data_IF_747696251146
#
_entry.id   IF_747696251146
#
_cell.length_a   1.000
_cell.length_b   1.000
_cell.length_c   1.000
_cell.angle_alpha   90.00
_cell.angle_beta   90.00
_cell.angle_gamma   90.00
#
_symmetry.space_group_name_H-M   'P 1'
#
loop_
_entity.id
_entity.type
_entity.pdbx_description
1 polymer ?
#
# COMPACT_ATOMS: atom_id res chain seq x y z
N UNK A 1 -4.29 11.81 19.39
CA UNK A 1 -3.43 11.25 18.19
C UNK A 1 -3.59 10.46 16.84
N UNK A 2 -4.30 10.46 15.98
CA UNK A 2 -4.72 9.37 15.28
C UNK A 2 -3.94 8.35 14.93
N UNK A 3 -4.20 7.08 14.83
CA UNK A 3 -3.68 6.49 14.88
C UNK A 3 -2.49 5.81 13.22
N UNK A 4 -1.56 5.89 13.28
CA UNK A 4 -0.46 5.39 12.05
C UNK A 4 -1.23 4.66 11.02
N UNK A 5 -1.08 5.04 9.87
CA UNK A 5 -1.98 3.82 8.60
C UNK A 5 -1.64 2.59 8.70
N UNK A 6 -1.96 1.16 8.72
CA UNK A 6 -1.74 0.57 7.83
C UNK A 6 -1.20 0.53 6.74
N UNK A 7 0.47 -0.60 6.40
CA UNK A 7 0.75 -0.64 5.37
C UNK A 7 0.92 -1.43 5.24
N UNK A 8 1.66 -1.93 4.05
CA UNK A 8 1.79 -3.41 3.38
C UNK A 8 3.58 -2.64 2.70
N UNK A 9 4.61 -3.43 2.80
CA UNK A 9 5.87 -3.33 2.14
C UNK A 9 6.16 -4.64 1.34
N UNK A 10 6.55 -4.23 -0.10
CA UNK A 10 7.41 -5.51 -1.17
C UNK A 10 8.11 -4.78 -1.66
N UNK A 11 9.44 -5.65 -2.08
CA UNK A 11 10.47 -4.83 -3.33
C UNK A 11 11.61 -4.32 -2.59
N UNK A 12 12.45 -3.61 -3.31
CA UNK A 12 13.46 -3.25 -2.35
C UNK A 12 14.24 -2.63 -3.91
N UNK A 13 14.33 -0.93 -4.12
CA UNK A 13 15.13 -0.24 -4.68
C UNK A 13 15.33 0.82 -4.69
N UNK A 14 16.11 1.84 -5.19
CA UNK A 14 15.84 3.40 -5.00
C UNK A 14 15.05 3.86 -5.08
N UNK A 15 14.17 3.88 -5.89
CA UNK A 15 12.70 3.91 -6.33
C UNK A 15 11.76 3.49 -5.51
N UNK A 16 10.95 4.40 -5.12
CA UNK A 16 9.15 4.04 -3.94
C UNK A 16 8.63 4.60 -4.89
N UNK A 17 7.58 3.23 -4.96
CA UNK A 17 6.02 3.71 -5.55
C UNK A 17 5.05 3.58 -4.25
N UNK A 18 4.26 4.65 -3.84
CA UNK A 18 3.28 4.44 -3.16
C UNK A 18 1.78 4.23 -3.85
N UNK A 19 0.89 3.35 -3.62
CA UNK A 19 -0.15 2.96 -3.77
C UNK A 19 -1.47 3.26 -2.87
N UNK A 20 -2.10 4.24 -3.38
CA UNK A 20 -3.48 4.46 -2.68
C UNK A 20 -4.76 3.93 -3.07
N UNK A 21 -5.99 3.79 -2.39
CA UNK A 21 -6.47 3.05 -3.05
C UNK A 21 -7.81 4.19 -2.91
N UNK A 22 -9.25 3.87 -3.95
CA UNK A 22 -9.99 4.62 -3.96
C UNK A 22 -11.47 4.13 -3.49
N UNK A 23 -12.42 4.72 -3.23
CA UNK A 23 -13.70 4.63 -2.72
C UNK A 23 -14.25 3.63 -2.25
N UNK A 24 -14.68 3.17 -1.22
CA UNK A 24 -15.11 2.10 -0.32
C UNK A 24 -13.93 0.71 -0.69
N UNK A 25 -12.36 0.65 -0.92
CA UNK A 25 -11.52 -0.19 -0.94
C UNK A 25 -10.75 -0.40 0.11
N UNK A 26 -9.72 -0.90 0.21
CA UNK A 26 -8.14 -0.91 0.88
C UNK A 26 -7.10 -1.30 0.16
N UNK A 27 -5.92 -1.44 1.09
CA UNK A 27 -4.37 -1.97 0.19
C UNK A 27 -4.65 -2.76 -0.44
N UNK A 28 -5.64 -3.77 -0.14
CA UNK A 28 -5.51 -5.13 -0.86
C UNK A 28 -5.99 -5.02 -2.45
N UNK A 29 -6.77 -4.19 -3.03
CA UNK A 29 -6.78 -4.14 -4.79
C UNK A 29 -5.78 -3.62 -5.19
N UNK A 30 -4.30 -3.83 -4.95
CA UNK A 30 -3.62 -3.03 -5.52
C UNK A 30 -2.30 -4.97 -5.60
N UNK A 31 -2.66 -5.82 -4.69
CA UNK A 31 -1.90 -6.74 -4.56
C UNK A 31 -1.22 -7.60 -6.15
N UNK A 32 -2.11 -7.33 -6.90
CA UNK A 32 -1.95 -8.00 -8.11
C UNK A 32 -0.81 -7.24 -9.07
N UNK A 33 -0.95 -6.01 -8.65
CA UNK A 33 -0.46 -4.85 -9.12
C UNK A 33 0.89 -4.82 -8.60
N UNK A 34 1.24 -4.71 -7.70
CA UNK A 34 1.79 -4.48 -6.52
C UNK A 34 3.43 -5.74 -7.21
N UNK A 35 2.90 -6.88 -7.27
CA UNK A 35 3.65 -8.28 -7.78
C UNK A 35 5.03 -7.77 -8.78
N UNK A 36 4.52 -7.37 -10.21
CA UNK A 36 5.64 -7.30 -10.75
C UNK A 36 6.50 -6.04 -10.53
N UNK A 37 5.80 -4.82 -9.93
CA UNK A 37 6.99 -3.98 -9.81
C UNK A 37 7.46 -3.68 -8.58
N UNK A 38 7.47 -5.25 -7.74
CA UNK A 38 8.43 -5.12 -6.66
C UNK A 38 9.59 -5.73 -6.81
N UNK A 39 9.95 -6.19 -8.44
CA UNK A 39 11.21 -6.54 -8.93
C UNK A 39 12.14 -5.73 -8.81
N UNK A 40 11.52 -4.21 -9.17
CA UNK A 40 12.43 -3.40 -9.66
C UNK A 40 12.14 -1.85 -8.50
N UNK A 41 11.08 -1.72 -7.89
CA UNK A 41 11.35 -0.52 -6.75
C UNK A 41 10.69 -1.32 -5.42
N UNK A 42 11.15 -0.12 -4.23
CA UNK A 42 10.24 -0.18 -2.96
C UNK A 42 8.98 -0.07 -3.04
N UNK A 43 8.20 -0.93 -3.13
CA UNK A 43 6.69 -0.48 -2.55
C UNK A 43 5.81 -0.76 -1.41
N UNK A 44 4.85 0.32 -1.37
CA UNK A 44 4.17 0.71 -0.39
C UNK A 44 2.66 0.75 -0.54
N UNK A 45 1.73 -0.07 0.31
CA UNK A 45 0.11 0.05 0.05
C UNK A 45 -0.34 0.52 1.21
N UNK A 46 -1.03 1.30 1.01
CA UNK A 46 -1.25 1.34 2.77
C UNK A 46 -3.08 1.84 3.08
N UNK A 47 -3.92 1.60 3.90
CA UNK A 47 -5.30 1.58 4.04
C UNK A 47 -5.23 2.89 4.83
N UNK A 48 -6.49 4.00 3.99
CA UNK A 48 -6.90 5.01 4.13
C UNK A 48 -7.17 4.65 5.72
N UNK A 49 -7.31 6.18 6.38
CA UNK A 49 -7.91 6.08 8.12
C UNK A 49 -9.51 5.50 7.67
N UNK A 50 -10.03 4.70 8.92
CA UNK A 50 -11.05 4.44 8.72
C UNK A 50 -11.30 3.22 7.44
N UNK A 51 -10.62 2.46 6.70
CA UNK A 51 -10.32 1.68 5.88
C UNK A 51 -9.45 0.40 6.06
N UNK A 52 -10.14 -1.05 6.08
CA UNK A 52 -8.95 -2.36 5.76
C UNK A 52 -8.36 -2.34 7.28
N UNK A 53 -7.30 -2.46 7.28
CA UNK A 53 -6.66 -2.55 9.09
C UNK A 53 -6.48 -1.43 9.77
N UNK A 54 -6.90 -0.48 8.97
CA UNK A 54 -6.67 1.22 9.94
C UNK A 54 -7.93 1.94 10.22
N UNK A 55 -8.37 0.83 11.30
CA UNK A 55 -9.94 0.91 11.76
C UNK A 55 -8.97 1.46 13.47
#
# INVERSE_FOLDING_TARGET
MLPLPYAVEAGAGPRTIVFLHGFGACREIWRDVMAPLAAEARILAYDLPGHGHSL
#
